data_IF_356894168697
#
_entry.id   IF_356894168697
#
_cell.length_a   1.000
_cell.length_b   1.000
_cell.length_c   1.000
_cell.angle_alpha   90.00
_cell.angle_beta   90.00
_cell.angle_gamma   90.00
#
_symmetry.space_group_name_H-M   'P 1'
#
loop_
_entity.id
_entity.type
_entity.pdbx_description
1 polymer ?
#
# COMPACT_ATOMS: atom_id res chain seq x y z
N UNK A 1 -5.98 10.18 -21.90
CA UNK A 1 -4.11 10.38 -22.24
C UNK A 1 -4.20 9.28 -21.49
N UNK A 2 -4.35 7.95 -20.86
CA UNK A 2 -3.99 7.71 -19.58
C UNK A 2 -3.58 6.55 -19.22
N UNK A 3 -3.11 5.44 -19.96
CA UNK A 3 -2.90 4.41 -19.24
C UNK A 3 -1.90 3.75 -20.05
N UNK A 4 -1.23 4.44 -21.32
CA UNK A 4 -0.35 4.06 -21.95
C UNK A 4 1.39 4.71 -21.62
N UNK A 5 0.86 5.77 -20.37
CA UNK A 5 2.31 6.16 -19.65
C UNK A 5 2.92 5.80 -19.06
N UNK A 6 1.76 4.79 -18.29
CA UNK A 6 1.99 3.97 -17.03
C UNK A 6 2.38 2.92 -17.24
N UNK A 7 3.08 2.39 -17.95
CA UNK A 7 3.51 0.94 -17.91
C UNK A 7 4.04 -0.03 -17.46
N UNK A 8 5.07 0.67 -16.34
CA UNK A 8 5.72 0.05 -15.70
C UNK A 8 5.22 -0.74 -14.34
N UNK A 9 5.21 -1.74 -13.99
CA UNK A 9 5.47 -1.69 -12.22
C UNK A 9 7.02 -2.57 -12.05
N UNK A 10 7.00 -3.45 -10.56
CA UNK A 10 8.04 -4.27 -10.55
C UNK A 10 7.81 -5.39 -10.62
N UNK A 11 8.22 -6.41 -10.27
CA UNK A 11 8.52 -7.87 -10.05
C UNK A 11 9.90 -8.57 -9.11
N UNK A 12 8.82 -9.08 -7.75
CA UNK A 12 9.97 -9.84 -6.79
C UNK A 12 9.82 -11.40 -6.99
N UNK A 13 10.44 -11.96 -7.26
CA UNK A 13 10.89 -13.62 -7.50
C UNK A 13 10.78 -13.86 -6.15
N UNK A 14 9.95 -15.09 -5.09
CA UNK A 14 10.69 -15.27 -4.06
C UNK A 14 10.01 -14.47 -2.63
N UNK A 15 10.53 -14.15 -1.59
CA UNK A 15 10.74 -13.47 -0.72
C UNK A 15 10.42 -11.89 -1.16
N UNK A 16 9.74 -10.89 -0.35
CA UNK A 16 9.44 -9.65 -0.70
C UNK A 16 10.36 -8.68 -0.73
N UNK A 17 11.41 -9.19 -0.07
CA UNK A 17 12.54 -8.23 0.32
C UNK A 17 13.67 -8.62 -0.95
N UNK A 18 13.60 -9.46 -1.60
CA UNK A 18 14.25 -9.71 -2.67
C UNK A 18 14.36 -8.83 -3.80
N UNK A 19 15.49 -8.53 -4.84
CA UNK A 19 15.59 -7.32 -5.79
C UNK A 19 14.31 -7.30 -6.35
N UNK A 20 13.77 -5.80 -6.41
CA UNK A 20 12.56 -5.25 -7.27
C UNK A 20 13.03 -4.93 -8.77
N UNK A 21 12.76 -5.92 -10.07
CA UNK A 21 12.97 -5.95 -11.03
C UNK A 21 11.97 -5.64 -12.07
N UNK A 22 12.34 -4.36 -12.58
CA UNK A 22 11.30 -3.14 -13.51
C UNK A 22 10.08 -4.65 -14.94
N UNK A 23 9.70 -4.39 -15.04
CA UNK A 23 8.55 -5.07 -15.25
C UNK A 23 7.54 -4.09 -16.47
N UNK A 24 7.09 -4.92 -18.13
CA UNK A 24 6.08 -4.18 -18.17
C UNK A 24 5.01 -4.50 -17.28
N UNK A 25 3.52 -3.89 -16.96
CA UNK A 25 3.26 -4.19 -15.78
C UNK A 25 1.43 -5.15 -16.35
N UNK A 26 1.22 -4.90 -17.37
CA UNK A 26 0.24 -5.23 -18.34
C UNK A 26 0.77 -6.93 -19.08
N UNK A 27 2.04 -6.94 -19.20
CA UNK A 27 2.71 -8.31 -19.28
C UNK A 27 2.96 -9.54 -18.58
N UNK A 28 3.29 -8.53 -17.05
CA UNK A 28 3.63 -9.61 -15.72
C UNK A 28 2.47 -9.91 -15.55
N UNK A 29 1.07 -8.85 -15.14
CA UNK A 29 0.00 -9.30 -14.69
C UNK A 29 -0.84 -10.36 -15.38
N UNK A 30 -1.12 -10.38 -16.92
CA UNK A 30 -1.54 -11.31 -18.22
C UNK A 30 -1.16 -12.77 -17.91
N UNK A 31 0.44 -12.40 -17.75
CA UNK A 31 1.40 -13.97 -17.41
C UNK A 31 1.13 -14.45 -16.19
N UNK A 32 0.59 -13.89 -15.49
CA UNK A 32 0.39 -14.64 -14.49
C UNK A 32 -1.15 -14.90 -14.27
N UNK A 33 -2.00 -14.50 -14.81
CA UNK A 33 -3.49 -14.68 -15.08
C UNK A 33 -3.64 -15.57 -15.92
N UNK A 34 -2.66 -16.02 -17.09
CA UNK A 34 -2.56 -16.95 -17.97
C UNK A 34 -1.82 -18.24 -17.66
N UNK A 35 -1.24 -18.47 -16.52
CA UNK A 35 -0.62 -19.24 -15.86
C UNK A 35 1.13 -19.33 -17.02
N UNK A 36 1.35 -18.07 -17.31
CA UNK A 36 2.67 -18.58 -17.77
C UNK A 36 3.62 -19.11 -17.24
N UNK A 37 4.59 -20.39 -17.95
CA UNK A 37 5.72 -21.33 -17.49
C UNK A 37 6.56 -19.81 -16.84
N UNK A 38 6.88 -18.61 -17.39
CA UNK A 38 7.81 -17.58 -16.92
C UNK A 38 7.22 -17.31 -16.07
N UNK A 39 6.45 -16.57 -15.22
CA UNK A 39 5.97 -16.61 -13.93
C UNK A 39 6.50 -17.34 -12.45
N UNK A 40 7.03 -18.55 -13.41
CA UNK A 40 7.62 -19.78 -11.98
C UNK A 40 6.54 -19.53 -10.45
N UNK A 41 5.31 -20.30 -11.30
CA UNK A 41 3.89 -20.40 -10.38
C UNK A 41 3.95 -21.00 -8.85
N UNK A 42 4.99 -22.17 -8.83
CA UNK A 42 5.76 -22.94 -7.92
C UNK A 42 6.21 -21.82 -7.16
N UNK A 43 6.35 -20.72 -7.30
CA UNK A 43 7.29 -20.18 -5.76
C UNK A 43 6.79 -18.84 -5.33
N UNK A 44 6.36 -18.29 -4.24
CA UNK A 44 6.25 -17.32 -4.06
C UNK A 44 6.41 -15.80 -5.27
N UNK A 45 5.81 -14.97 -5.43
CA UNK A 45 6.41 -13.29 -6.33
C UNK A 45 5.44 -12.65 -6.11
N UNK A 46 5.80 -11.69 -6.24
CA UNK A 46 5.00 -10.17 -5.93
C UNK A 46 5.12 -9.61 -7.55
N UNK A 47 4.27 -9.11 -7.46
CA UNK A 47 4.22 -7.40 -8.41
C UNK A 47 4.15 -6.75 -7.92
N UNK A 48 4.29 -4.92 -8.16
CA UNK A 48 3.66 -3.83 -7.85
C UNK A 48 2.07 -3.61 -7.65
N UNK A 49 2.01 -2.87 -6.69
CA UNK A 49 0.19 -2.76 -6.05
C UNK A 49 -0.16 -1.82 -7.60
N UNK A 50 0.64 -0.80 -7.78
CA UNK A 50 0.86 0.69 -8.59
C UNK A 50 1.50 0.14 -10.10
N UNK A 51 1.03 0.98 -10.47
CA UNK A 51 1.43 1.14 -11.93
C UNK A 51 2.72 2.38 -12.07
N UNK A 52 3.41 2.83 -12.86
CA UNK A 52 4.27 3.59 -12.63
C UNK A 52 4.73 4.50 -14.14
N UNK A 53 5.34 5.50 -14.63
CA UNK A 53 6.22 6.03 -15.85
C UNK A 53 7.56 6.04 -15.55
N UNK A 54 7.75 6.53 -16.84
CA UNK A 54 9.45 6.53 -17.09
C UNK A 54 10.53 6.92 -15.86
N UNK A 55 9.84 7.76 -15.31
CA UNK A 55 10.31 8.54 -14.20
C UNK A 55 11.26 7.40 -13.25
N UNK A 56 9.69 6.23 -12.87
CA UNK A 56 9.88 5.16 -12.19
C UNK A 56 11.39 4.40 -12.16
N UNK A 57 11.23 3.86 -13.73
CA UNK A 57 12.08 3.34 -14.30
C UNK A 57 13.49 3.59 -14.44
N UNK A 58 13.83 5.07 -14.79
CA UNK A 58 14.79 5.70 -14.43
C UNK A 58 15.46 6.04 -12.71
N UNK A 59 14.56 5.80 -12.07
CA UNK A 59 14.59 5.99 -10.71
C UNK A 59 15.38 4.68 -10.06
N UNK A 60 14.67 3.34 -11.03
CA UNK A 60 15.00 2.58 -10.17
C UNK A 60 16.38 1.85 -10.57
N UNK A 61 16.41 1.79 -12.23
CA UNK A 61 17.78 1.68 -12.75
C UNK A 61 18.89 2.56 -12.31
N UNK A 62 18.61 3.40 -11.90
CA UNK A 62 19.66 4.68 -11.63
C UNK A 62 20.20 4.30 -10.00
N UNK A 63 18.98 3.74 -8.84
CA UNK A 63 19.73 3.67 -7.73
C UNK A 63 19.50 2.28 -6.78
N UNK A 64 19.22 1.35 -7.85
CA UNK A 64 19.20 -0.29 -7.89
C UNK A 64 17.53 -0.32 -6.71
N UNK A 65 16.84 0.73 -6.58
CA UNK A 65 15.86 0.62 -5.91
C UNK A 65 14.71 1.22 -5.54
N UNK A 66 13.81 0.85 -4.99
CA UNK A 66 12.12 1.49 -5.15
C UNK A 66 11.92 2.59 -4.30
N UNK A 67 13.03 2.38 -3.15
CA UNK A 67 13.19 3.35 -2.24
C UNK A 67 12.42 4.83 -2.50
N UNK A 68 12.04 5.47 -1.31
CA UNK A 68 12.00 7.09 -1.69
C UNK A 68 11.46 7.55 -2.73
N UNK A 69 10.79 6.54 -4.09
CA UNK A 69 10.60 6.96 -5.35
C UNK A 69 9.12 7.86 -4.77
N UNK A 70 9.21 9.03 -5.30
CA UNK A 70 7.76 10.08 -4.87
C UNK A 70 7.42 10.58 -6.11
N UNK A 71 7.66 9.99 -7.26
CA UNK A 71 6.71 10.86 -8.46
C UNK A 71 5.48 9.78 -8.45
N UNK A 72 4.82 10.11 -9.78
CA UNK A 72 3.11 10.09 -9.32
C UNK A 72 3.10 8.23 -9.75
N UNK A 73 1.74 8.00 -9.49
CA UNK A 73 1.25 6.51 -9.85
C UNK A 73 0.06 6.76 -10.38
N UNK A 74 -0.47 5.00 -10.62
CA UNK A 74 -1.91 4.83 -10.77
C UNK A 74 -2.19 3.32 -10.67
N UNK A 75 -3.22 3.12 -10.98
CA UNK A 75 -3.77 1.53 -10.97
C UNK A 75 -4.76 1.10 -12.04
N UNK A 76 -4.55 0.07 -12.50
CA UNK A 76 -5.73 -0.37 -12.95
C UNK A 76 -7.02 -1.05 -12.24
N UNK A 77 -6.27 -1.41 -10.97
CA UNK A 77 -7.52 -1.83 -10.22
C UNK A 77 -6.93 -1.34 -8.64
N UNK A 78 -8.04 -1.39 -7.74
CA UNK A 78 -7.55 -1.29 -6.40
C UNK A 78 -8.15 -2.54 -5.84
N UNK A 79 -7.39 -2.88 -4.51
CA UNK A 79 -7.43 -4.20 -3.95
C UNK A 79 -7.51 -3.87 -2.53
N UNK A 80 -9.00 -4.38 -1.83
CA UNK A 80 -8.62 -4.78 -0.35
C UNK A 80 -7.93 -6.42 -0.12
N UNK A 81 -7.51 -5.58 0.76
CA UNK A 81 -6.77 -7.07 1.49
C UNK A 81 -7.18 -7.23 2.77
N UNK A 82 -8.03 -8.65 3.10
CA UNK A 82 -8.27 -8.89 4.08
C UNK A 82 -7.98 -9.78 4.41
N UNK A 83 -6.83 -9.84 5.90
CA UNK A 83 -6.36 -11.04 6.49
C UNK A 83 -7.37 -11.21 7.72
N UNK A 84 -6.88 -12.16 8.19
CA UNK A 84 -7.57 -13.00 9.76
C UNK A 84 -5.80 -13.76 10.57
N UNK A 85 -6.22 -13.98 11.61
CA UNK A 85 -5.58 -15.22 12.41
C UNK A 85 -5.54 -16.54 11.93
N UNK A 86 -4.73 -17.11 12.34
CA UNK A 86 -4.37 -18.27 11.81
C UNK A 86 -5.27 -19.34 11.72
N UNK A 87 -6.72 -19.11 12.97
CA UNK A 87 -8.04 -20.39 13.37
C UNK A 87 -9.04 -18.97 12.83
N UNK A 88 -9.17 -17.58 12.24
CA UNK A 88 -10.26 -16.96 11.90
C UNK A 88 -10.64 -17.28 10.10
N UNK A 89 -10.40 -18.35 9.97
CA UNK A 89 -10.49 -18.87 8.61
C UNK A 89 -11.90 -18.14 7.77
N UNK A 90 -13.12 -18.81 8.25
CA UNK A 90 -13.98 -18.57 8.31
C UNK A 90 -14.85 -17.38 8.39
N UNK A 91 -14.32 -16.71 9.73
CA UNK A 91 -14.54 -15.09 9.65
C UNK A 91 -14.06 -14.49 8.87
N UNK A 92 -12.74 -14.59 8.15
CA UNK A 92 -11.78 -13.45 6.93
C UNK A 92 -12.96 -14.12 6.00
N UNK A 93 -13.73 -15.11 5.47
CA UNK A 93 -14.16 -15.53 4.16
C UNK A 93 -15.61 -15.15 4.32
N UNK A 94 -16.00 -14.88 5.82
CA UNK A 94 -17.06 -14.05 6.16
C UNK A 94 -17.45 -12.45 5.43
N UNK A 95 -16.25 -11.73 5.78
CA UNK A 95 -15.77 -10.73 5.74
C UNK A 95 -15.43 -9.92 4.55
N UNK A 96 -15.08 -11.37 3.52
CA UNK A 96 -14.80 -10.86 2.31
C UNK A 96 -16.14 -10.68 1.19
N UNK A 97 -16.87 -11.83 2.16
CA UNK A 97 -18.05 -12.17 1.12
C UNK A 97 -19.25 -10.27 1.82
N UNK A 98 -19.03 -10.06 2.83
CA UNK A 98 -19.36 -8.82 3.57
C UNK A 98 -19.19 -7.98 2.49
N UNK A 99 -18.11 -7.58 2.14
CA UNK A 99 -17.14 -6.70 1.17
C UNK A 99 -17.49 -6.95 -0.16
N UNK A 100 -17.36 -8.07 -0.72
CA UNK A 100 -17.56 -7.95 -2.28
C UNK A 100 -19.48 -7.47 -2.51
N UNK A 101 -20.17 -8.41 -1.18
CA UNK A 101 -21.84 -7.82 -1.33
C UNK A 101 -21.94 -6.14 -1.60
N UNK A 102 -21.41 -6.15 -0.85
CA UNK A 102 -21.22 -4.26 -0.18
C UNK A 102 -21.17 -3.39 -0.96
N UNK A 103 -20.03 -3.70 -1.84
CA UNK A 103 -19.45 -3.00 -3.39
C UNK A 103 -20.62 -3.07 -4.44
N UNK A 104 -20.79 -4.22 -4.71
CA UNK A 104 -21.94 -4.30 -5.53
C UNK A 104 -23.11 -3.89 -5.38
N UNK A 105 -23.75 -3.70 -4.23
CA UNK A 105 -24.89 -3.10 -3.99
C UNK A 105 -24.85 -1.51 -3.52
N UNK A 106 -23.73 -0.58 -2.64
CA UNK A 106 -23.10 0.47 -2.75
C UNK A 106 -22.77 1.35 -4.10
N UNK A 107 -21.63 0.53 -4.44
CA UNK A 107 -21.10 1.05 -5.69
C UNK A 107 -21.73 0.60 -6.91
N UNK A 108 -22.85 0.04 -6.86
CA UNK A 108 -23.47 -0.46 -8.36
C UNK A 108 -22.30 -0.89 -9.42
N UNK A 109 -21.13 -1.69 -9.13
CA UNK A 109 -20.94 -2.51 -9.72
C UNK A 109 -21.55 -4.03 -9.71
N UNK A 110 -21.17 -4.85 -11.22
CA UNK A 110 -21.45 -6.08 -11.11
C UNK A 110 -19.96 -7.33 -10.54
N UNK A 111 -20.95 -8.22 -9.58
CA UNK A 111 -19.97 -9.13 -8.78
C UNK A 111 -18.94 -9.82 -9.73
N UNK A 112 -19.09 -10.42 -10.96
CA UNK A 112 -17.91 -10.58 -11.53
C UNK A 112 -17.19 -9.72 -12.50
N UNK A 113 -17.40 -8.07 -12.10
CA UNK A 113 -15.82 -7.49 -12.43
C UNK A 113 -15.61 -7.29 -11.14
N UNK A 114 -15.70 -8.09 -10.02
CA UNK A 114 -14.50 -8.16 -8.84
C UNK A 114 -13.79 -9.51 -9.13
N UNK A 115 -12.57 -8.85 -9.10
CA UNK A 115 -11.58 -10.06 -8.83
C UNK A 115 -10.72 -10.71 -7.70
N UNK A 116 -11.81 -11.36 -7.49
CA UNK A 116 -11.55 -11.84 -6.19
C UNK A 116 -10.57 -13.23 -5.91
N UNK A 117 -9.42 -13.07 -5.00
CA UNK A 117 -8.52 -14.14 -4.44
C UNK A 117 -8.41 -14.72 -3.35
N UNK A 118 -8.57 -15.96 -2.89
CA UNK A 118 -8.28 -16.66 -1.63
C UNK A 118 -6.49 -16.35 -2.04
N UNK A 119 -6.16 -15.97 -0.30
CA UNK A 119 -4.63 -15.54 -1.02
C UNK A 119 -3.74 -16.25 -0.79
N UNK A 120 -4.19 -17.75 -0.14
CA UNK A 120 -2.98 -19.09 -0.52
C UNK A 120 -2.99 -19.49 1.22
N UNK A 121 -3.96 -18.91 2.23
CA UNK A 121 -3.63 -19.58 3.75
C UNK A 121 -4.37 -18.88 4.57
N UNK A 122 -4.99 -17.27 4.61
CA UNK A 122 -5.72 -16.98 5.71
C UNK A 122 -6.27 -15.91 5.48
N UNK A 123 -5.88 -15.36 4.30
CA UNK A 123 -6.70 -13.82 4.17
C UNK A 123 -7.55 -13.80 2.57
N UNK A 124 -7.87 -12.96 2.08
CA UNK A 124 -8.60 -12.47 1.10
C UNK A 124 -8.32 -11.20 0.26
N UNK A 125 -7.92 -11.46 -0.96
CA UNK A 125 -8.10 -10.04 -1.59
C UNK A 125 -9.27 -10.09 -2.65
N UNK A 126 -10.15 -8.35 -2.65
CA UNK A 126 -11.06 -8.32 -3.33
C UNK A 126 -10.42 -7.24 -4.27
N UNK A 127 -10.71 -7.55 -5.60
CA UNK A 127 -9.93 -6.21 -6.61
C UNK A 127 -11.03 -5.30 -7.58
N UNK A 128 -11.50 -4.43 -7.28
CA UNK A 128 -12.46 -3.50 -8.42
C UNK A 128 -11.42 -3.02 -9.66
N UNK A 129 -11.98 -2.56 -10.79
CA UNK A 129 -11.39 -1.99 -12.12
C UNK A 129 -11.56 -0.88 -11.81
N UNK A 130 -10.64 0.27 -11.73
CA UNK A 130 -10.59 1.85 -12.10
C UNK A 130 -11.29 1.90 -12.82
N UNK A 131 -11.59 0.89 -14.33
CA UNK A 131 -12.33 1.79 -15.42
C UNK A 131 -13.84 2.07 -15.11
N UNK A 132 -14.52 1.74 -13.50
CA UNK A 132 -15.76 2.11 -13.33
C UNK A 132 -15.18 3.50 -13.24
N UNK A 133 -14.70 4.44 -12.81
CA UNK A 133 -14.39 5.81 -12.41
C UNK A 133 -13.77 6.37 -12.97
N UNK A 134 -12.61 5.85 -13.70
CA UNK A 134 -11.64 6.67 -14.28
C UNK A 134 -10.88 7.43 -13.84
N UNK A 135 -9.95 6.77 -12.73
CA UNK A 135 -9.04 8.06 -12.00
C UNK A 135 -7.98 8.72 -12.57
N UNK A 136 -7.71 9.65 -12.43
CA UNK A 136 -6.28 10.43 -13.08
C UNK A 136 -5.25 10.16 -12.64
N UNK A 137 -3.93 9.35 -12.74
CA UNK A 137 -2.73 9.51 -12.14
C UNK A 137 -2.24 10.59 -11.44
N UNK A 138 -1.58 10.09 -10.54
CA UNK A 138 -1.35 11.12 -9.96
C UNK A 138 -0.07 11.12 -8.72
N UNK A 139 0.83 12.00 -8.07
CA UNK A 139 1.56 11.93 -6.74
C UNK A 139 0.76 11.26 -5.76
N UNK A 140 -0.50 11.38 -5.48
CA UNK A 140 -1.16 11.30 -4.08
C UNK A 140 -2.07 10.32 -4.94
N UNK A 141 -2.23 9.62 -6.16
CA UNK A 141 -3.31 8.67 -6.11
C UNK A 141 -3.22 7.41 -5.23
N UNK A 142 -1.95 7.20 -4.48
CA UNK A 142 -1.95 6.31 -3.93
C UNK A 142 -2.76 6.52 -2.08
N UNK A 143 -2.81 7.93 -2.09
CA UNK A 143 -3.52 8.32 -0.93
C UNK A 143 -4.75 8.41 -1.11
N UNK A 144 -5.54 9.00 -1.79
CA UNK A 144 -6.67 8.69 -2.34
C UNK A 144 -7.39 7.40 -2.83
N UNK A 145 -6.70 6.61 -3.56
CA UNK A 145 -7.03 5.27 -3.74
C UNK A 145 -7.23 4.69 -1.77
N UNK A 146 -5.94 4.70 -1.07
CA UNK A 146 -6.17 4.28 0.77
C UNK A 146 -7.43 4.82 1.16
N UNK A 147 -7.57 6.06 0.74
CA UNK A 147 -8.79 6.97 1.30
C UNK A 147 -10.41 5.63 1.23
N UNK A 148 -10.50 6.34 -0.24
CA UNK A 148 -11.51 5.10 -1.08
C UNK A 148 -11.69 3.80 -0.56
N UNK A 149 -10.46 3.30 -0.34
CA UNK A 149 -10.97 1.80 0.01
C UNK A 149 -11.10 1.18 1.65
N UNK A 150 -10.89 2.11 2.37
CA UNK A 150 -11.41 2.46 3.64
C UNK A 150 -12.27 3.00 4.13
N UNK A 151 -13.15 3.55 3.11
CA UNK A 151 -14.66 4.43 3.13
C UNK A 151 -15.37 3.33 2.59
N UNK A 152 -14.99 2.08 1.88
CA UNK A 152 -15.76 1.42 1.34
C UNK A 152 -15.79 0.02 2.33
N UNK A 153 -14.53 -0.28 3.04
CA UNK A 153 -14.48 -0.99 3.94
C UNK A 153 -15.29 -0.91 5.06
N UNK A 154 -15.17 0.65 5.78
CA UNK A 154 -16.09 1.38 7.05
C UNK A 154 -17.28 0.97 6.80
N UNK A 155 -17.60 1.43 5.13
CA UNK A 155 -19.21 1.04 5.03
C UNK A 155 -19.61 -0.59 4.73
N UNK A 156 -18.64 -1.24 4.53
CA UNK A 156 -19.04 -2.65 4.72
C UNK A 156 -19.15 -3.32 6.05
N UNK A 157 -18.28 -2.82 7.09
CA UNK A 157 -17.78 -2.93 8.36
C UNK A 157 -17.00 -4.68 8.22
N UNK A 158 -15.94 -4.05 7.44
CA UNK A 158 -14.70 -5.01 7.33
C UNK A 158 -13.83 -3.98 7.38
N UNK A 159 -12.56 -5.00 8.12
CA UNK A 159 -10.96 -4.34 8.72
C UNK A 159 -10.30 -5.17 7.14
N UNK A 160 -9.58 -3.98 6.96
CA UNK A 160 -8.61 -4.26 5.48
C UNK A 160 -7.15 -3.59 5.76
N UNK A 161 -6.07 -4.55 5.67
CA UNK A 161 -5.02 -3.81 5.47
C UNK A 161 -4.76 -2.97 4.75
N UNK A 162 -4.87 -1.72 4.76
CA UNK A 162 -4.51 -0.06 4.42
C UNK A 162 -3.46 0.27 3.86
N UNK A 163 -2.25 -1.05 4.08
CA UNK A 163 -0.55 -0.71 4.19
C UNK A 163 -0.24 -1.05 2.92
N UNK A 164 -1.21 -1.51 2.43
CA UNK A 164 -1.43 -2.31 0.82
C UNK A 164 -1.43 -0.55 -0.55
N UNK A 165 -1.45 0.39 0.24
CA UNK A 165 -1.59 1.37 -0.24
C UNK A 165 -0.17 2.21 -0.46
N UNK A 166 0.94 1.53 -0.18
CA UNK A 166 2.08 2.49 0.01
C UNK A 166 2.45 2.51 -1.25
N UNK A 167 3.03 3.62 -2.02
CA UNK A 167 3.20 4.00 -3.37
C UNK A 167 4.11 2.70 -4.06
N UNK A 168 5.28 1.97 -3.50
CA UNK A 168 6.01 1.14 -3.66
C UNK A 168 5.65 -0.17 -3.52
N UNK A 169 4.36 -0.74 -3.09
CA UNK A 169 3.79 -1.72 -2.45
C UNK A 169 4.26 -2.97 -3.51
N UNK A 170 5.29 -4.15 -2.28
CA UNK A 170 4.52 -5.42 -3.47
C UNK A 170 3.19 -6.03 -2.99
N UNK A 171 2.86 -6.53 -4.22
CA UNK A 171 1.46 -7.16 -4.19
C UNK A 171 1.18 -8.64 -4.53
N UNK A 172 0.86 -9.81 -3.81
CA UNK A 172 1.47 -11.19 -4.52
C UNK A 172 0.78 -11.72 -5.21
N UNK A 173 1.23 -11.74 -6.31
CA UNK A 173 0.86 -12.33 -7.84
C UNK A 173 0.02 -13.22 -7.69
N UNK A 174 -1.30 -13.16 -8.51
CA UNK A 174 -2.34 -14.00 -8.85
C UNK A 174 -1.98 -15.80 -9.15
N UNK A 175 -1.86 -16.61 -8.81
CA UNK A 175 -1.64 -18.30 -9.34
C UNK A 175 -0.02 -18.08 -8.57
N UNK A 176 0.54 -17.44 -8.02
CA UNK A 176 1.99 -17.80 -7.15
C UNK A 176 1.64 -18.67 -5.82
N UNK A 177 2.31 -19.38 -5.41
CA UNK A 177 2.19 -20.23 -4.40
C UNK A 177 2.57 -20.22 -3.24
N UNK A 178 1.99 -20.03 -1.91
CA UNK A 178 2.28 -19.31 -0.83
C UNK A 178 2.85 -20.18 0.51
N UNK A 179 4.31 -19.72 0.61
CA UNK A 179 5.52 -20.31 1.20
C UNK A 179 5.24 -21.53 2.36
N UNK A 180 4.06 -21.09 2.87
CA UNK A 180 3.74 -21.84 4.27
C UNK A 180 2.80 -22.65 4.12
N UNK A 181 2.00 -22.36 3.53
CA UNK A 181 1.16 -23.57 2.95
C UNK A 181 1.21 -24.21 1.99
N UNK A 182 2.05 -24.08 1.42
CA UNK A 182 1.98 -24.64 -0.13
C UNK A 182 0.89 -24.71 -1.07
N UNK A 183 -0.14 -23.74 -0.68
CA UNK A 183 -1.49 -23.51 -1.47
C UNK A 183 -1.13 -21.85 -2.45
N UNK A 184 -1.67 -22.17 -3.86
CA UNK A 184 -1.78 -21.28 -5.00
C UNK A 184 -2.46 -19.81 -4.04
N UNK A 185 -2.22 -18.80 -5.00
CA UNK A 185 -3.27 -17.57 -4.70
C UNK A 185 -4.12 -17.68 -5.92
N UNK A 186 -5.50 -18.53 -4.99
CA UNK A 186 -6.48 -18.87 -6.07
C UNK A 186 -8.00 -17.61 -6.66
N UNK A 187 -8.07 -17.35 -7.57
CA UNK A 187 -9.05 -16.83 -8.03
C UNK A 187 -10.67 -17.21 -7.54
N UNK A 188 -11.55 -16.70 -7.26
CA UNK A 188 -13.01 -17.00 -6.89
C UNK A 188 -13.96 -16.22 -7.93
N UNK A 189 -14.97 -16.69 -8.41
CA UNK A 189 -15.92 -15.75 -9.10
C UNK A 189 -16.82 -15.65 -7.83
N UNK A 190 -17.70 -14.33 -8.35
CA UNK A 190 -18.59 -13.80 -7.34
C UNK A 190 -19.50 -15.02 -6.52
N UNK A 191 -20.11 -16.22 -7.13
CA UNK A 191 -20.75 -16.83 -6.73
C UNK A 191 -19.96 -18.05 -6.25
N UNK A 192 -18.93 -18.12 -6.74
CA UNK A 192 -17.76 -19.22 -5.54
C UNK A 192 -17.70 -18.42 -4.39
N UNK A 193 -17.57 -17.41 -4.54
CA UNK A 193 -17.37 -16.51 -3.15
C UNK A 193 -18.47 -16.49 -1.88
N UNK A 194 -19.87 -16.52 -2.26
CA UNK A 194 -20.66 -16.24 -1.73
C UNK A 194 -21.12 -17.79 -0.97
N UNK A 195 -21.00 -18.89 -1.75
CA UNK A 195 -21.98 -20.15 -1.91
C UNK A 195 -20.60 -21.48 -1.49
N UNK A 196 -19.49 -21.45 -1.76
CA UNK A 196 -18.58 -22.07 -1.15
C UNK A 196 -18.31 -22.14 0.47
N UNK A 197 -17.57 -23.34 1.16
CA UNK A 197 -16.90 -23.63 2.22
C UNK A 197 -15.45 -23.34 2.40
N UNK A 198 -15.05 -22.76 3.00
CA UNK A 198 -13.24 -22.34 3.17
C UNK A 198 -12.57 -23.62 2.52
N UNK A 199 -13.45 -24.75 3.29
CA UNK A 199 -12.38 -26.31 2.64
C UNK A 199 -12.53 -26.31 1.42
N UNK A 200 -13.54 -26.38 0.58
CA UNK A 200 -13.27 -26.56 -0.67
C UNK A 200 -12.41 -25.47 -1.84
N UNK A 201 -12.53 -24.26 -0.99
CA UNK A 201 -11.84 -22.96 -1.56
C UNK A 201 -10.35 -23.30 -1.42
N UNK A 202 -9.92 -23.55 -0.60
CA UNK A 202 -8.85 -24.73 -0.01
C UNK A 202 -7.98 -25.58 -0.77
N UNK A 203 -8.94 -26.83 -1.52
CA UNK A 203 -9.03 -27.60 -2.20
C UNK A 203 -8.68 -26.79 -3.77
N UNK A 204 -9.66 -26.39 -4.21
CA UNK A 204 -9.27 -25.67 -5.35
C UNK A 204 -8.18 -24.86 -5.49
N UNK A 205 -7.15 -23.94 -4.34
CA UNK A 205 -6.28 -23.62 -4.36
C UNK A 205 -4.70 -24.61 -4.46
N UNK A 206 -4.83 -25.94 -4.26
CA UNK A 206 -4.12 -26.76 -4.67
C UNK A 206 -3.22 -26.50 -6.36
N UNK A 207 -3.70 -25.99 -6.95
CA UNK A 207 -3.94 -26.01 -8.58
C UNK A 207 -3.90 -24.39 -9.00
N UNK A 208 -3.41 -23.97 -9.22
CA UNK A 208 -3.29 -22.66 -9.99
C UNK A 208 -3.98 -23.03 -11.19
N UNK A 209 -5.25 -22.02 -11.49
CA UNK A 209 -5.71 -21.65 -13.15
C UNK A 209 -6.00 -20.81 -13.58
N UNK A 210 -5.69 -20.75 -14.86
CA UNK A 210 -5.16 -19.31 -15.94
C UNK A 210 -7.38 -18.85 -15.45
N UNK A 211 -7.01 -17.83 -15.46
CA UNK A 211 -8.42 -16.57 -15.75
C UNK A 211 -8.18 -15.54 -16.89
N UNK A 212 -9.48 -15.41 -16.99
CA UNK A 212 -9.31 -13.97 -17.70
C UNK A 212 -9.83 -12.37 -16.95
N UNK A 213 -8.93 -11.58 -16.44
CA UNK A 213 -9.13 -10.58 -15.50
C UNK A 213 -10.86 -9.76 -16.05
N UNK A 214 -11.59 -9.19 -15.46
CA UNK A 214 -12.44 -8.65 -15.94
C UNK A 214 -12.38 -7.38 -16.09
N UNK A 215 -13.08 -7.27 -17.55
CA UNK A 215 -13.00 -5.64 -17.95
C UNK A 215 -13.88 -4.96 -18.20
N UNK A 216 -14.75 -4.39 -17.40
CA UNK A 216 -15.80 -3.60 -17.26
C UNK A 216 -15.65 -2.54 -18.14
N UNK A 217 -17.06 -2.18 -18.96
CA UNK A 217 -17.09 -1.24 -19.71
C UNK A 217 -18.27 0.15 -19.53
N UNK A 218 -18.28 -0.25 -18.33
CA UNK A 218 -19.72 1.23 -17.74
C UNK A 218 -18.73 1.87 -16.73
N UNK A 219 -19.62 3.23 -16.52
CA UNK A 219 -19.00 3.74 -15.29
C UNK A 219 -20.06 3.41 -13.83
N UNK A 220 -19.29 3.29 -12.68
CA UNK A 220 -19.98 3.27 -11.64
C UNK A 220 -20.23 5.20 -11.32
N UNK A 221 -21.70 5.56 -11.30
CA UNK A 221 -21.67 6.86 -11.02
C UNK A 221 -21.29 6.74 -8.99
N UNK A 222 -22.16 6.20 -8.27
CA UNK A 222 -21.62 6.35 -7.00
C UNK A 222 -20.21 6.14 -6.55
N UNK A 223 -19.50 4.90 -7.17
CA UNK A 223 -18.03 4.74 -7.23
C UNK A 223 -16.88 6.21 -7.08
N UNK A 224 -17.63 6.95 -8.81
CA UNK A 224 -16.81 8.22 -9.30
C UNK A 224 -17.42 9.09 -8.11
N UNK A 225 -18.75 9.38 -7.57
CA UNK A 225 -18.56 10.20 -6.43
C UNK A 225 -17.94 10.16 -5.35
N UNK A 226 -17.51 8.54 -4.69
CA UNK A 226 -16.98 8.40 -3.45
C UNK A 226 -15.30 8.72 -3.97
N UNK A 227 -15.02 8.39 -5.09
CA UNK A 227 -13.57 8.90 -5.20
C UNK A 227 -13.01 10.22 -5.54
N UNK A 228 -13.95 11.23 -5.89
CA UNK A 228 -14.30 12.55 -5.79
C UNK A 228 -14.01 13.51 -4.49
N UNK A 229 -14.83 12.39 -3.28
CA UNK A 229 -14.83 12.85 -2.21
C UNK A 229 -13.78 12.63 -1.24
N UNK A 230 -13.05 11.25 -1.47
CA UNK A 230 -11.76 10.99 -0.99
C UNK A 230 -10.63 12.09 -1.55
N UNK A 231 -10.44 11.82 -3.05
CA UNK A 231 -9.87 12.86 -3.83
C UNK A 231 -9.56 14.70 -3.02
N UNK A 232 -10.54 15.10 -2.59
CA UNK A 232 -10.62 16.30 -2.21
C UNK A 232 -10.03 16.19 -0.72
N UNK A 233 -11.02 15.38 0.46
CA UNK A 233 -9.99 14.90 1.56
C UNK A 233 -8.86 14.69 1.69
N UNK A 234 -8.05 14.05 0.85
CA UNK A 234 -6.59 14.00 0.86
C UNK A 234 -6.13 15.09 0.38
N UNK A 235 -7.01 15.96 -0.34
CA UNK A 235 -6.01 17.43 -1.20
C UNK A 235 -5.80 18.65 -0.03
N UNK A 236 -7.12 18.58 0.80
CA UNK A 236 -7.35 19.77 1.93
C UNK A 236 -6.17 18.92 2.86
N UNK A 237 -6.27 17.99 3.16
CA UNK A 237 -5.02 17.38 4.55
C UNK A 237 -3.78 17.52 3.81
N UNK A 238 -3.56 17.36 2.44
CA UNK A 238 -2.12 17.74 2.02
C UNK A 238 -1.60 18.90 2.25
N UNK A 239 -3.12 20.46 1.62
CA UNK A 239 -2.57 21.62 2.29
C UNK A 239 -2.74 22.30 3.34
N UNK A 240 -3.53 21.54 4.38
CA UNK A 240 -3.30 21.73 6.33
C UNK A 240 -1.79 21.29 6.31
N UNK A 241 -1.46 20.25 6.14
CA UNK A 241 0.45 19.68 6.17
C UNK A 241 1.29 20.82 5.53
N UNK A 242 0.96 21.17 4.36
CA UNK A 242 1.73 22.52 3.58
C UNK A 242 1.85 23.37 4.38
N UNK A 243 0.60 24.30 4.80
CA UNK A 243 0.69 25.23 5.62
C UNK A 243 0.82 25.15 7.00
N UNK A 244 0.93 24.07 7.29
CA UNK A 244 1.56 23.73 8.72
C UNK A 244 3.15 23.90 8.61
N UNK A 245 3.84 22.91 7.71
CA UNK A 245 4.97 23.27 7.07
C UNK A 245 5.74 24.38 7.08
N UNK A 246 5.18 25.31 6.42
CA UNK A 246 5.39 26.89 6.21
C UNK A 246 5.51 26.83 7.57
N UNK A 247 4.52 26.88 7.70
CA UNK A 247 4.50 27.88 9.65
C UNK A 247 5.31 27.20 10.74
N UNK A 248 5.79 26.32 10.67
CA UNK A 248 6.94 25.17 11.32
C UNK A 248 8.36 25.50 11.03
N UNK A 249 8.55 25.75 9.82
CA UNK A 249 9.63 26.61 8.95
C UNK A 249 9.90 28.01 9.74
N UNK A 250 9.13 28.73 10.10
CA UNK A 250 9.04 30.02 11.30
C UNK A 250 9.38 29.73 12.65
N UNK A 251 9.15 28.16 13.29
CA UNK A 251 9.05 27.63 14.78
C UNK A 251 10.43 28.25 15.19
N UNK A 252 10.79 28.62 16.27
CA UNK A 252 12.07 29.40 16.96
C UNK A 252 12.01 27.97 17.66
N UNK A 253 11.18 27.30 18.38
CA UNK A 253 11.51 26.63 19.52
C UNK A 253 11.17 25.38 19.43
N UNK A 254 11.44 24.54 20.19
CA UNK A 254 11.31 22.76 20.21
C UNK A 254 9.92 22.94 21.39
N UNK A 255 8.85 22.05 20.18
CA UNK A 255 7.35 21.77 20.78
C UNK A 255 7.87 21.40 22.33
N UNK A 256 6.68 21.28 22.85
CA UNK A 256 6.96 20.71 24.38
C UNK A 256 7.15 19.00 24.56
N UNK A 257 6.82 18.39 23.63
CA UNK A 257 6.71 17.11 23.66
C UNK A 257 8.21 16.41 22.97
N UNK A 258 9.08 17.14 22.26
CA UNK A 258 10.31 16.77 22.03
C UNK A 258 11.07 17.18 23.02
N UNK A 259 11.00 18.37 24.32
CA UNK A 259 11.61 18.47 24.67
C UNK A 259 11.25 17.35 26.09
N UNK A 260 10.04 17.23 26.24
CA UNK A 260 9.62 16.43 27.05
C UNK A 260 10.07 14.56 26.68
N UNK A 261 10.70 14.46 25.40
CA UNK A 261 11.26 13.22 24.80
C UNK A 261 12.92 13.13 24.78
N UNK A 262 13.12 14.29 25.24
CA UNK A 262 14.80 14.69 25.24
C UNK A 262 15.09 14.29 26.96
N UNK A 263 14.54 14.49 27.58
CA UNK A 263 14.45 14.50 28.86
C UNK A 263 14.46 13.23 29.46
N UNK A 264 12.83 12.75 29.36
CA UNK A 264 12.42 11.68 30.20
C UNK A 264 11.84 10.20 29.20
N UNK A 265 12.31 10.93 27.62
CA UNK A 265 12.07 9.85 26.68
C UNK A 265 10.48 9.40 26.69
N UNK A 266 9.84 7.96 26.38
CA UNK A 266 8.49 7.79 25.96
C UNK A 266 8.37 6.54 26.48
N UNK A 267 7.14 5.99 26.96
CA UNK A 267 7.07 4.51 27.21
C UNK A 267 6.17 4.14 25.78
N UNK A 268 6.04 2.65 25.84
CA UNK A 268 5.19 1.61 24.78
C UNK A 268 3.53 2.28 25.04
N UNK A 269 2.83 3.17 23.95
CA UNK A 269 3.32 2.19 22.50
C UNK A 269 3.90 3.14 21.78
N UNK A 270 4.38 4.43 22.46
CA UNK A 270 4.62 5.71 21.78
C UNK A 270 5.80 6.33 21.12
N UNK A 271 6.76 5.42 21.99
CA UNK A 271 7.88 5.40 21.40
C UNK A 271 8.80 5.77 20.60
N UNK A 272 8.20 5.41 19.74
CA UNK A 272 8.94 5.10 18.16
C UNK A 272 8.31 6.13 17.45
N UNK A 273 7.32 6.56 17.86
CA UNK A 273 5.97 8.06 17.27
C UNK A 273 6.86 9.08 17.88
N UNK A 274 6.65 8.82 18.98
CA UNK A 274 7.80 10.35 19.51
C UNK A 274 9.01 10.68 18.96
N UNK A 275 9.89 9.78 19.67
CA UNK A 275 11.79 9.75 18.83
C UNK A 275 11.27 10.48 17.50
N UNK A 276 10.09 9.70 16.21
CA UNK A 276 10.33 10.19 14.95
C UNK A 276 10.27 11.74 15.14
N UNK A 277 9.35 12.22 15.40
CA UNK A 277 8.40 13.48 15.72
C UNK A 277 9.76 14.39 16.71
N UNK A 278 10.06 13.73 17.71
CA UNK A 278 11.64 14.92 18.31
C UNK A 278 12.47 15.30 16.91
N UNK A 279 12.68 14.13 16.26
CA UNK A 279 13.52 14.33 15.36
C UNK A 279 13.34 14.77 13.66
N UNK A 280 12.17 14.92 13.64
CA UNK A 280 11.39 15.74 12.79
C UNK A 280 11.47 17.30 13.33
N UNK A 281 10.99 17.52 14.60
CA UNK A 281 10.49 19.06 14.89
C UNK A 281 12.11 19.75 15.05
N UNK A 282 13.37 18.70 15.62
CA UNK A 282 14.59 19.37 15.26
C UNK A 282 15.23 20.07 14.43
N UNK A 283 14.77 18.82 13.15
CA UNK A 283 15.41 19.39 11.81
C UNK A 283 14.41 20.63 11.08
N UNK A 284 13.38 20.41 11.40
CA UNK A 284 12.31 22.23 11.42
C UNK A 284 13.14 23.04 11.92
N UNK A 285 13.71 23.34 13.12
CA UNK A 285 14.90 24.08 13.32
C UNK A 285 16.03 24.04 12.81
N UNK A 286 16.05 23.35 11.69
CA UNK A 286 17.86 23.78 10.77
C UNK A 286 18.65 22.28 12.22
N UNK A 287 18.55 21.92 12.93
CA UNK A 287 19.47 20.97 13.74
C UNK A 287 19.96 19.62 12.33
N UNK A 288 20.87 19.86 12.52
CA UNK A 288 21.98 18.33 11.61
C UNK A 288 21.62 17.37 12.21
N UNK A 289 21.34 16.65 11.59
CA UNK A 289 21.46 14.87 11.34
C UNK A 289 22.14 14.40 12.86
N UNK A 290 23.63 14.75 12.80
CA UNK A 290 24.46 14.34 14.09
C UNK A 290 24.21 15.24 15.52
N UNK A 291 23.51 16.27 15.15
CA UNK A 291 23.21 16.58 16.56
C UNK A 291 21.18 16.38 16.74
N UNK A 292 20.28 15.66 15.92
CA UNK A 292 19.28 15.09 16.12
C UNK A 292 19.72 13.72 16.72
N UNK A 293 20.51 12.77 16.24
CA UNK A 293 21.55 11.52 17.07
C UNK A 293 21.83 12.24 18.86
N UNK A 294 22.38 13.05 19.06
CA UNK A 294 23.30 13.27 20.01
C UNK A 294 22.37 13.91 20.85
N UNK A 295 21.07 14.31 20.67
CA UNK A 295 20.23 14.86 21.58
C UNK A 295 18.91 13.67 21.97
N UNK A 296 18.86 12.48 21.16
CA UNK A 296 17.27 11.82 21.21
C UNK A 296 18.04 10.20 21.27
N UNK A 297 19.45 10.21 20.66
CA UNK A 297 19.61 8.40 21.20
C UNK A 297 19.95 8.17 22.79
N UNK A 298 20.27 8.53 23.48
CA UNK A 298 20.28 8.28 25.25
C UNK A 298 18.76 7.66 25.48
N UNK A 299 18.12 8.89 25.46
CA UNK A 299 16.79 8.95 25.73
C UNK A 299 15.83 7.78 25.28
N UNK A 300 16.47 7.60 23.53
CA UNK A 300 15.25 6.50 23.25
C UNK A 300 16.23 5.47 23.45
N UNK A 301 17.49 4.67 23.74
CA UNK A 301 17.97 3.82 24.26
C UNK A 301 17.02 2.88 25.73
N UNK A 302 17.19 4.43 26.71
CA UNK A 302 16.59 4.10 27.83
C UNK A 302 14.69 3.58 27.87
N UNK A 303 14.26 4.34 26.31
CA UNK A 303 12.37 3.80 26.15
C UNK A 303 12.72 2.12 26.10
N UNK A 304 13.70 1.53 25.98
CA UNK A 304 13.77 0.07 25.22
C UNK A 304 13.60 -0.24 23.91
N UNK A 305 14.39 0.98 23.48
CA UNK A 305 14.27 0.84 21.74
C UNK A 305 15.14 0.11 21.44
N UNK A 306 15.74 -1.21 20.17
CA UNK A 306 16.66 -1.23 19.86
C UNK A 306 17.69 -0.34 19.13
N UNK A 307 19.09 -0.52 19.46
CA UNK A 307 20.01 0.97 18.65
C UNK A 307 19.53 0.67 17.21
N UNK A 308 19.61 0.14 16.24
CA UNK A 308 19.18 0.01 14.89
C UNK A 308 17.92 0.91 14.66
N UNK A 309 17.19 0.20 15.70
CA UNK A 309 15.33 0.86 15.63
C UNK A 309 15.78 2.61 15.89
N UNK A 310 16.11 2.88 16.95
CA UNK A 310 16.61 4.38 17.52
C UNK A 310 17.27 4.98 16.27
N UNK A 311 18.39 4.73 15.45
CA UNK A 311 19.01 5.25 14.19
C UNK A 311 18.03 5.48 13.24
N UNK A 312 17.33 4.03 12.81
CA UNK A 312 16.31 4.47 11.48
C UNK A 312 14.96 5.51 11.93
N UNK A 313 14.65 5.41 12.97
CA UNK A 313 13.61 6.16 13.56
C UNK A 313 13.72 7.81 13.48
N UNK A 314 14.93 7.91 14.22
CA UNK A 314 15.48 9.74 14.10
C UNK A 314 16.12 9.87 12.30
N UNK A 315 16.94 9.06 11.66
CA UNK A 315 17.03 9.65 10.49
C UNK A 315 15.51 9.42 9.47
N UNK A 316 14.74 8.36 9.94
CA UNK A 316 13.19 8.84 9.38
C UNK A 316 12.50 10.27 9.34
N UNK A 317 12.84 10.97 10.70
CA UNK A 317 12.07 12.15 11.43
C UNK A 317 12.88 13.35 11.02
N UNK A 318 14.29 13.07 10.76
CA UNK A 318 15.35 14.14 10.23
C UNK A 318 14.99 14.67 8.66
N UNK A 319 14.70 13.27 8.00
CA UNK A 319 14.69 13.07 6.77
C UNK A 319 13.43 13.36 5.65
N UNK A 320 12.36 13.16 7.24
CA UNK A 320 10.73 14.04 6.46
C UNK A 320 10.82 15.46 6.16
N UNK A 321 11.78 16.37 6.89
CA UNK A 321 11.35 17.79 6.60
C UNK A 321 12.77 18.52 5.87
N UNK A 322 13.92 17.66 5.45
CA UNK A 322 14.92 17.74 4.58
C UNK A 322 14.57 17.12 3.17
N UNK A 323 13.74 16.27 2.90
CA UNK A 323 13.28 15.98 1.49
C UNK A 323 12.15 17.01 1.08
N UNK A 324 11.32 18.01 1.81
CA UNK A 324 10.49 18.88 1.15
C UNK A 324 11.44 20.47 0.79
N UNK A 325 12.60 20.70 1.02
CA UNK A 325 13.32 21.97 0.42
C UNK A 325 13.10 21.73 -0.52
N UNK A 326 12.90 23.30 -2.01
CA UNK A 326 12.89 23.10 -3.28
C UNK A 326 14.27 23.25 -3.53
N UNK A 327 14.50 22.04 -4.39
CA UNK A 327 16.11 22.49 -4.88
C UNK A 327 16.35 23.88 -5.25
N UNK A 328 17.30 24.78 -4.56
CA UNK A 328 18.19 25.58 -4.85
C UNK A 328 18.62 25.20 -6.39
N UNK A 329 18.21 26.14 -7.71
CA UNK A 329 18.80 25.93 -8.84
C UNK A 329 20.58 26.67 -8.51
N UNK A 330 21.05 25.42 -9.31
CA UNK A 330 22.32 26.16 -10.16
C UNK A 330 22.23 24.91 -11.60
#
# INVERSE_FOLDING_TARGET
MHARTYRYGFRVLGDCRQPRRLVDFDRATSGYAACDERCELERESYLSAFRFSDDFAAHLNGSGSTRRFDGPCWADRLWWDIDGEDDAGDATLHAARRLAKSMVETLHVEGDDLLIFWSGRKGFHVGMATAHWEPAPGRDFHRAARRFAETVAETAGVVIDAGVYDRVRCWRAANSRHPKSGLHKRRLVFDELMRMPLAAIRKLAEWPEPFEPPAPRYASEPAARLWAECGEQVRRASEVKAQRAVKGRGATRLNRQTLHFIREGATYPNRHRLLYSAAANLAELGAPLALCVALLEESALDCGLPPADVRRAIENGFQSVAGAAPGEGA
#
